data_IF_936022989786
#
_entry.id   IF_936022989786
#
_cell.length_a   1.000
_cell.length_b   1.000
_cell.length_c   1.000
_cell.angle_alpha   90.00
_cell.angle_beta   90.00
_cell.angle_gamma   90.00
#
_symmetry.space_group_name_H-M   'P 1'
#
loop_
_entity.id
_entity.type
_entity.pdbx_description
1 polymer ?
#
# COMPACT_ATOMS: atom_id res chain seq x y z
N UNK A 1 33.02 25.97 -4.89
CA UNK A 1 32.22 26.18 -3.21
C UNK A 1 30.89 25.60 -3.87
N UNK A 2 30.68 24.29 -3.37
CA UNK A 2 29.87 23.15 -3.70
C UNK A 2 28.48 23.63 -2.72
N UNK A 3 27.75 24.16 -2.55
CA UNK A 3 26.27 24.12 -1.97
C UNK A 3 25.87 23.02 -1.56
N UNK A 4 26.27 22.21 -0.83
CA UNK A 4 25.36 21.49 0.05
C UNK A 4 24.32 22.51 0.37
N UNK A 5 23.04 22.66 0.31
CA UNK A 5 21.76 22.61 0.16
C UNK A 5 21.45 22.05 2.20
N UNK A 6 21.72 22.57 3.23
CA UNK A 6 21.11 21.83 4.34
C UNK A 6 19.80 21.47 4.34
N UNK A 7 19.18 20.24 3.85
CA UNK A 7 18.15 19.93 4.03
C UNK A 7 17.63 20.49 5.73
N UNK A 8 16.22 20.96 6.09
CA UNK A 8 15.55 21.17 6.99
C UNK A 8 15.44 19.78 7.79
N UNK A 9 16.07 19.73 8.54
CA UNK A 9 15.75 18.22 9.54
C UNK A 9 14.41 17.90 10.09
N UNK A 10 13.89 19.09 10.10
CA UNK A 10 12.30 18.43 9.96
C UNK A 10 11.39 18.25 8.93
N UNK A 11 11.26 18.89 7.29
CA UNK A 11 11.36 18.56 6.25
C UNK A 11 11.89 16.86 6.20
N UNK A 12 13.22 16.64 6.32
CA UNK A 12 13.77 15.63 5.74
C UNK A 12 12.81 14.02 7.48
N UNK A 13 13.02 14.77 8.24
CA UNK A 13 12.20 13.96 9.69
C UNK A 13 10.82 14.01 9.15
N UNK A 14 9.99 14.89 8.43
CA UNK A 14 8.57 14.77 8.13
C UNK A 14 8.09 13.51 6.77
N UNK A 15 9.02 13.65 6.08
CA UNK A 15 9.17 12.72 4.61
C UNK A 15 10.08 10.98 5.44
N UNK A 16 10.87 11.02 6.45
CA UNK A 16 11.20 9.36 7.04
C UNK A 16 9.95 9.30 7.41
N UNK A 17 8.94 10.26 8.19
CA UNK A 17 8.09 9.90 9.18
C UNK A 17 7.03 8.44 7.83
N UNK A 18 7.02 9.23 7.24
CA UNK A 18 6.14 9.04 6.14
C UNK A 18 6.07 7.74 5.78
N UNK A 19 8.01 7.15 5.43
CA UNK A 19 8.35 6.04 5.00
C UNK A 19 8.61 5.13 6.00
N UNK A 20 8.90 5.21 6.86
CA UNK A 20 8.83 4.47 8.15
C UNK A 20 7.23 4.08 8.43
N UNK A 21 6.48 4.99 8.78
CA UNK A 21 4.84 4.88 9.04
C UNK A 21 4.08 3.79 7.75
N UNK A 22 4.18 4.13 6.75
CA UNK A 22 3.40 3.43 5.55
C UNK A 22 4.69 1.93 5.03
N UNK A 23 5.68 1.68 5.39
CA UNK A 23 6.32 0.90 5.40
C UNK A 23 6.87 1.30 3.61
N UNK A 24 6.66 1.96 3.12
CA UNK A 24 7.33 2.44 2.02
C UNK A 24 9.04 2.99 1.53
N UNK A 25 9.57 2.30 0.26
CA UNK A 25 10.96 2.71 0.65
C UNK A 25 11.26 3.77 -0.67
N UNK A 26 11.46 5.13 -0.34
CA UNK A 26 11.82 6.16 -1.04
C UNK A 26 12.97 6.98 -1.64
N UNK A 27 13.61 7.14 -0.65
CA UNK A 27 14.87 8.11 -0.09
C UNK A 27 15.40 7.16 0.80
N UNK A 28 15.36 6.50 1.85
CA UNK A 28 15.94 5.87 2.80
C UNK A 28 15.73 3.92 2.84
N UNK A 29 17.35 3.86 2.58
CA UNK A 29 17.48 2.20 3.09
C UNK A 29 16.71 1.93 4.05
N UNK A 30 17.14 2.56 4.96
CA UNK A 30 16.30 1.86 6.33
C UNK A 30 15.99 3.14 7.20
N UNK A 31 15.02 3.16 8.14
CA UNK A 31 14.19 4.22 8.78
C UNK A 31 14.35 3.58 10.45
N UNK A 32 14.67 3.99 11.45
CA UNK A 32 14.68 3.81 12.95
C UNK A 32 13.89 5.00 14.01
N UNK A 33 13.08 4.43 13.79
CA UNK A 33 12.23 5.65 15.09
C UNK A 33 12.70 4.94 16.37
N UNK A 34 13.09 5.82 16.93
CA UNK A 34 13.85 5.62 18.35
C UNK A 34 12.98 6.64 19.47
N UNK A 35 12.06 5.67 20.23
CA UNK A 35 11.25 6.60 20.85
C UNK A 35 12.30 7.18 21.93
N UNK A 36 11.20 8.15 22.97
CA UNK A 36 11.46 9.33 24.46
C UNK A 36 12.26 8.48 25.13
N UNK A 37 13.69 8.42 25.77
CA UNK A 37 14.44 7.47 26.85
C UNK A 37 14.75 6.61 26.38
N UNK A 38 15.04 6.07 24.84
CA UNK A 38 15.86 4.68 24.68
C UNK A 38 17.46 5.65 24.48
N UNK A 39 18.32 4.37 24.26
CA UNK A 39 19.67 4.59 24.61
C UNK A 39 19.62 4.31 23.04
N UNK A 40 20.55 5.40 22.24
CA UNK A 40 20.86 5.44 20.55
C UNK A 40 21.89 5.05 20.23
N UNK A 41 23.19 4.41 21.32
CA UNK A 41 24.54 4.09 21.16
C UNK A 41 24.58 2.63 20.10
N UNK A 42 23.63 1.85 20.10
CA UNK A 42 23.58 0.47 19.62
C UNK A 42 23.07 0.88 18.09
N UNK A 43 21.72 1.77 17.57
CA UNK A 43 21.13 2.28 16.34
C UNK A 43 22.36 3.29 16.03
N UNK A 44 23.29 3.93 16.69
CA UNK A 44 24.46 4.46 15.85
C UNK A 44 25.37 3.98 15.40
N UNK A 45 26.07 2.53 15.44
CA UNK A 45 26.76 1.71 15.18
C UNK A 45 26.25 0.82 14.11
N UNK A 46 24.80 0.39 13.79
CA UNK A 46 24.63 -0.09 12.45
C UNK A 46 23.83 0.19 11.35
N UNK A 47 23.68 1.92 12.14
CA UNK A 47 22.80 2.74 10.54
C UNK A 47 24.06 3.18 9.86
N UNK A 48 24.28 3.27 8.71
CA UNK A 48 24.63 3.60 7.65
C UNK A 48 24.26 5.16 6.86
N UNK A 49 24.92 5.08 5.93
CA UNK A 49 24.76 6.69 5.19
C UNK A 49 23.44 6.57 4.47
N UNK A 50 22.95 5.63 4.19
CA UNK A 50 21.74 5.59 3.12
C UNK A 50 20.74 5.50 4.16
N UNK A 51 20.90 5.26 6.08
CA UNK A 51 20.09 5.36 6.37
C UNK A 51 19.04 6.49 7.77
N UNK A 52 17.91 6.93 7.83
CA UNK A 52 17.71 7.77 8.53
C UNK A 52 17.35 7.27 10.07
N UNK A 53 17.59 8.31 11.06
CA UNK A 53 17.24 7.96 12.32
C UNK A 53 16.38 8.85 12.81
N UNK A 54 15.18 8.75 13.30
CA UNK A 54 14.22 9.47 13.49
C UNK A 54 14.17 9.45 15.33
N UNK A 55 14.86 10.67 15.81
CA UNK A 55 15.07 10.87 17.54
C UNK A 55 14.26 11.96 18.02
N UNK A 56 13.91 11.79 19.09
CA UNK A 56 13.20 13.04 20.43
C UNK A 56 13.84 14.17 19.82
N UNK A 57 12.91 15.51 19.90
CA UNK A 57 13.90 16.36 20.77
C UNK A 57 14.44 16.46 21.99
N UNK A 58 15.47 17.90 21.69
CA UNK A 58 15.94 17.13 23.01
C UNK A 58 17.41 16.21 23.56
N UNK A 59 17.18 15.15 22.46
CA UNK A 59 18.28 13.35 22.77
C UNK A 59 19.76 14.49 22.14
N UNK A 60 20.45 14.39 22.73
CA UNK A 60 21.98 14.77 22.71
C UNK A 60 22.37 14.90 21.17
N UNK A 61 23.45 15.53 20.45
CA UNK A 61 23.62 15.71 19.12
C UNK A 61 23.79 14.13 18.47
N UNK A 62 23.73 13.94 17.38
CA UNK A 62 24.01 12.30 17.27
C UNK A 62 25.07 13.00 16.02
N UNK A 63 25.98 11.60 16.75
CA UNK A 63 27.86 11.72 16.17
C UNK A 63 27.36 10.44 14.81
N UNK A 64 26.60 10.17 14.59
CA UNK A 64 26.89 8.76 13.29
C UNK A 64 26.42 8.99 11.94
N UNK A 65 26.79 8.65 10.67
CA UNK A 65 26.61 8.68 9.74
C UNK A 65 25.27 9.03 8.94
N UNK A 66 24.36 8.16 9.77
CA UNK A 66 22.97 8.21 9.14
C UNK A 66 21.99 9.73 9.44
N UNK A 67 21.78 10.17 8.65
CA UNK A 67 20.84 11.15 8.18
C UNK A 67 19.39 10.94 9.65
N UNK A 68 19.25 12.45 10.40
CA UNK A 68 18.93 12.57 11.69
C UNK A 68 17.50 13.80 11.43
N UNK A 69 16.21 12.91 11.39
CA UNK A 69 14.90 13.88 11.78
C UNK A 69 14.49 14.17 13.16
N UNK A 70 14.26 14.84 13.60
CA UNK A 70 13.49 15.54 15.02
C UNK A 70 12.69 15.80 15.11
N UNK A 71 12.36 14.99 15.61
CA UNK A 71 10.17 14.69 16.31
C UNK A 71 9.69 15.37 17.80
N UNK A 72 8.88 16.39 18.17
CA UNK A 72 8.02 15.81 19.36
C UNK A 72 6.74 14.80 19.45
N UNK A 73 6.21 14.85 20.71
CA UNK A 73 5.26 14.26 20.59
C UNK A 73 5.67 12.39 20.54
N UNK A 74 4.52 11.64 20.41
CA UNK A 74 4.49 10.49 20.39
C UNK A 74 3.52 9.82 19.26
N UNK A 75 3.91 8.45 19.40
CA UNK A 75 2.74 7.61 18.43
C UNK A 75 2.73 6.31 18.48
N UNK A 76 2.01 6.21 19.76
CA UNK A 76 1.70 4.61 20.65
C UNK A 76 0.33 4.79 20.99
N UNK A 77 -0.36 5.73 21.33
CA UNK A 77 -2.12 5.19 21.64
C UNK A 77 -2.38 6.09 20.57
N UNK A 78 -4.03 6.19 20.10
CA UNK A 78 -5.33 6.67 19.36
C UNK A 78 -5.07 8.24 19.79
N UNK A 79 -4.97 9.30 18.96
CA UNK A 79 -5.19 10.19 19.18
C UNK A 79 -3.54 11.07 19.69
N UNK A 80 -2.53 9.99 19.71
CA UNK A 80 -1.21 10.52 19.83
C UNK A 80 -1.16 11.62 18.52
N UNK A 81 0.15 12.69 18.64
CA UNK A 81 0.58 13.74 18.03
C UNK A 81 1.75 13.52 17.93
N UNK A 82 2.36 13.43 16.33
CA UNK A 82 3.85 13.73 16.20
C UNK A 82 4.64 14.81 15.37
N UNK A 83 4.94 15.76 15.93
CA UNK A 83 5.44 17.20 15.24
C UNK A 83 6.71 17.44 14.44
N UNK A 84 6.78 17.26 13.61
CA UNK A 84 8.10 17.93 12.97
C UNK A 84 8.36 19.26 12.37
N UNK A 85 8.93 19.74 13.59
CA UNK A 85 8.57 21.86 13.79
C UNK A 85 6.96 22.29 13.78
N UNK A 86 6.53 22.39 12.98
CA UNK A 86 5.43 22.76 12.90
C UNK A 86 4.10 21.76 12.23
N UNK A 87 5.12 20.73 11.75
CA UNK A 87 4.16 19.93 10.80
C UNK A 87 3.78 18.70 11.93
N UNK A 88 2.46 18.68 11.91
CA UNK A 88 1.88 17.98 13.13
C UNK A 88 1.10 16.75 11.93
N UNK A 89 1.46 15.30 12.96
CA UNK A 89 0.76 14.21 12.13
C UNK A 89 0.21 13.63 13.30
N UNK A 90 -1.04 13.71 13.48
CA UNK A 90 -1.94 12.98 14.22
C UNK A 90 -2.27 11.43 13.82
N UNK A 91 -2.20 10.52 14.89
CA UNK A 91 -2.34 8.93 15.00
C UNK A 91 -3.72 9.03 15.30
N UNK A 92 -4.46 8.04 14.36
CA UNK A 92 -5.78 7.48 14.84
C UNK A 92 -6.05 6.21 14.37
N UNK A 93 -6.45 5.68 15.47
CA UNK A 93 -7.25 3.90 15.02
C UNK A 93 -8.22 3.94 13.76
N UNK A 94 -8.17 2.75 13.21
CA UNK A 94 -8.68 2.58 11.65
C UNK A 94 -9.80 2.43 12.02
N UNK A 95 -11.04 1.48 13.25
CA UNK A 95 -12.62 2.70 13.29
C UNK A 95 -12.69 3.53 13.74
N UNK A 96 -11.96 4.75 14.53
CA UNK A 96 -12.09 5.53 15.25
C UNK A 96 -12.36 6.68 14.04
N UNK A 97 -11.21 5.83 12.91
CA UNK A 97 -11.46 7.29 11.78
C UNK A 97 -12.16 7.39 11.20
N UNK A 98 -13.13 6.52 11.20
CA UNK A 98 -14.42 6.94 10.66
C UNK A 98 -15.52 7.73 10.92
N UNK A 99 -15.41 7.75 12.45
CA UNK A 99 -16.14 8.96 13.19
C UNK A 99 -15.89 10.49 13.49
N UNK A 100 -14.17 10.71 13.20
CA UNK A 100 -14.42 11.89 13.32
C UNK A 100 -13.88 12.93 12.06
N UNK A 101 -13.61 14.25 12.52
CA UNK A 101 -13.17 14.58 11.33
C UNK A 101 -11.98 15.16 10.86
N UNK A 102 -11.23 14.84 9.97
CA UNK A 102 -10.09 15.03 9.27
C UNK A 102 -9.52 16.15 9.32
N UNK A 103 -8.88 16.66 9.94
CA UNK A 103 -8.79 18.00 9.71
C UNK A 103 -7.11 18.84 9.09
N UNK A 104 -6.25 17.80 9.92
CA UNK A 104 -4.81 18.08 9.18
C UNK A 104 -4.67 16.03 9.04
N UNK A 105 -3.54 16.32 7.85
CA UNK A 105 -2.31 15.31 8.05
C UNK A 105 -2.51 14.10 9.09
N UNK A 106 -3.02 13.08 9.02
CA UNK A 106 -3.45 11.87 9.97
C UNK A 106 -2.77 10.51 9.32
N UNK A 107 -2.16 9.57 10.18
CA UNK A 107 -1.83 8.40 9.95
C UNK A 107 -3.05 7.40 11.05
N UNK A 108 -3.31 6.57 10.11
CA UNK A 108 -4.81 6.07 10.27
C UNK A 108 -3.54 4.40 10.82
N UNK A 109 -3.90 3.49 11.61
CA UNK A 109 -3.31 2.17 11.46
C UNK A 109 -4.25 1.39 12.67
N UNK A 110 -4.24 -0.13 12.55
CA UNK A 110 -4.95 -1.17 12.88
C UNK A 110 -3.90 -1.55 14.79
N UNK A 111 -5.08 -1.15 15.31
CA UNK A 111 -4.59 -1.13 17.48
C UNK A 111 -4.98 -2.95 17.55
N UNK A 112 -5.40 -3.05 16.64
CA UNK A 112 -6.12 -4.22 17.15
C UNK A 112 -6.94 -5.29 16.13
N UNK A 113 -7.35 -6.67 16.53
CA UNK A 113 -8.08 -7.50 15.94
C UNK A 113 -9.74 -7.56 15.02
N UNK A 114 -9.95 -6.11 16.06
CA UNK A 114 -11.18 -5.63 15.54
C UNK A 114 -11.01 -4.36 14.51
N UNK A 115 -10.12 -3.36 14.55
CA UNK A 115 -9.43 -2.58 13.46
C UNK A 115 -9.06 -2.90 12.25
N UNK A 116 -8.65 -4.65 12.48
CA UNK A 116 -8.08 -5.33 11.35
C UNK A 116 -9.25 -6.40 10.29
N UNK A 117 -10.25 -6.59 11.80
CA UNK A 117 -11.68 -7.01 10.71
C UNK A 117 -12.09 -5.89 9.82
N UNK A 118 -12.35 -5.05 10.78
CA UNK A 118 -13.46 -3.84 9.80
C UNK A 118 -12.63 -3.30 8.50
N UNK A 119 -11.31 -3.40 8.38
CA UNK A 119 -10.25 -3.21 7.38
C UNK A 119 -10.81 -4.33 6.02
N UNK A 120 -10.75 -5.53 6.57
CA UNK A 120 -11.57 -6.34 5.40
C UNK A 120 -12.78 -6.07 5.06
N UNK A 121 -13.84 -6.22 6.34
CA UNK A 121 -15.18 -5.97 5.45
C UNK A 121 -15.51 -4.84 5.09
N UNK A 122 -14.67 -3.33 4.66
CA UNK A 122 -14.89 -2.49 4.48
C UNK A 122 -14.12 -2.45 3.07
N UNK A 123 -13.26 -3.34 3.03
CA UNK A 123 -12.63 -3.76 1.80
C UNK A 123 -13.64 -4.18 1.27
N UNK A 124 -14.51 -5.61 1.09
CA UNK A 124 -15.45 -6.61 0.66
C UNK A 124 -16.32 -5.58 0.06
N UNK A 125 -17.33 -4.23 1.50
CA UNK A 125 -18.16 -4.21 0.70
C UNK A 125 -17.73 -2.64 -0.42
N UNK A 126 -16.52 -2.56 -0.68
CA UNK A 126 -15.76 -1.28 -1.66
C UNK A 126 -15.93 -2.59 -2.53
N UNK A 127 -15.39 -3.38 -2.98
CA UNK A 127 -15.47 -4.41 -3.77
C UNK A 127 -16.43 -4.70 -4.23
N UNK A 128 -18.22 -4.96 -3.67
CA UNK A 128 -19.20 -4.80 -3.72
C UNK A 128 -19.78 -4.01 -4.18
N UNK A 129 -19.81 -2.61 -3.66
CA UNK A 129 -20.59 -1.76 -3.86
C UNK A 129 -19.96 -0.55 -4.55
N UNK A 130 -18.40 -0.43 -4.91
CA UNK A 130 -17.66 0.68 -5.11
C UNK A 130 -17.77 1.59 -4.17
N UNK A 131 -18.18 1.69 -2.86
CA UNK A 131 -18.10 2.60 -1.83
C UNK A 131 -16.81 2.16 -0.73
N UNK A 132 -15.54 3.27 -0.52
CA UNK A 132 -15.19 3.05 0.09
C UNK A 132 -15.11 4.30 1.61
N UNK A 133 -14.44 3.48 2.42
CA UNK A 133 -14.33 4.18 4.15
C UNK A 133 -14.11 5.81 3.51
N UNK A 134 -14.49 6.40 3.84
CA UNK A 134 -14.02 8.19 3.49
C UNK A 134 -13.00 8.68 4.22
N UNK A 135 -12.47 7.80 5.40
CA UNK A 135 -11.01 8.26 5.98
C UNK A 135 -9.89 7.84 5.03
N UNK A 136 -9.88 6.26 4.55
CA UNK A 136 -8.97 5.63 3.49
C UNK A 136 -9.01 6.30 2.07
N UNK A 137 -9.91 6.92 1.59
CA UNK A 137 -9.69 8.23 0.32
C UNK A 137 -9.81 9.68 0.44
N UNK A 138 -9.40 10.13 2.38
CA UNK A 138 -9.10 11.28 2.11
C UNK A 138 -7.51 11.62 2.19
N UNK A 139 -7.16 12.75 1.18
CA UNK A 139 -5.89 13.23 0.71
C UNK A 139 -5.08 13.12 1.69
N UNK A 140 -5.09 13.60 3.09
CA UNK A 140 -4.75 13.75 4.06
C UNK A 140 -4.43 12.95 5.15
N UNK A 141 -4.99 11.71 4.48
CA UNK A 141 -4.64 10.40 5.59
C UNK A 141 -3.96 9.14 4.87
N UNK A 142 -2.82 8.65 5.78
CA UNK A 142 -1.58 7.87 5.32
C UNK A 142 -2.43 6.45 6.31
N UNK A 143 -2.41 5.18 5.81
CA UNK A 143 -2.49 3.68 6.46
C UNK A 143 -1.06 3.71 6.43
N UNK A 144 -0.98 2.93 8.12
CA UNK A 144 0.20 2.73 8.40
C UNK A 144 0.74 1.06 7.99
N UNK A 145 1.39 0.48 7.62
CA UNK A 145 1.83 -0.43 7.23
C UNK A 145 1.74 -0.65 5.76
N UNK A 146 1.18 0.29 5.19
CA UNK A 146 0.45 0.09 3.42
C UNK A 146 1.30 -1.03 2.97
N UNK A 147 2.45 -0.58 2.79
CA UNK A 147 3.48 -1.50 1.28
C UNK A 147 3.65 -2.85 2.35
N UNK A 148 3.15 -3.02 3.33
CA UNK A 148 3.34 -4.58 3.52
C UNK A 148 1.55 -5.26 3.23
N UNK A 149 0.88 -4.22 3.52
CA UNK A 149 -0.78 -4.37 2.88
C UNK A 149 -0.89 -5.02 1.68
N UNK A 150 -0.09 -3.94 0.85
CA UNK A 150 -0.19 -4.41 -0.73
C UNK A 150 0.21 -5.43 -1.36
N UNK A 151 1.63 -6.01 -0.57
CA UNK A 151 2.76 -6.83 -0.90
C UNK A 151 3.28 -7.41 0.19
N UNK A 152 2.22 -8.41 0.56
CA UNK A 152 2.47 -9.43 2.09
C UNK A 152 3.63 -10.55 1.81
N UNK A 153 3.75 -11.38 0.43
CA UNK A 153 3.95 -11.45 0.51
C UNK A 153 5.94 -11.70 0.15
N UNK A 154 6.09 -12.77 0.43
CA UNK A 154 7.85 -12.85 0.42
C UNK A 154 8.86 -12.52 1.75
N UNK A 155 10.06 -12.30 1.39
CA UNK A 155 11.21 -11.77 2.57
C UNK A 155 11.79 -10.47 2.68
N UNK A 156 12.38 -9.66 3.33
CA UNK A 156 13.19 -8.54 2.83
C UNK A 156 13.62 -8.29 4.38
N UNK A 157 14.89 -7.77 4.23
CA UNK A 157 15.26 -7.44 5.73
C UNK A 157 14.57 -5.95 6.05
N UNK A 158 14.29 -5.97 7.51
CA UNK A 158 13.56 -4.82 7.79
C UNK A 158 14.30 -3.55 7.53
N UNK A 159 13.15 -2.37 7.15
CA UNK A 159 13.47 -1.35 6.44
C UNK A 159 12.83 -0.32 7.12
N UNK A 160 11.70 -0.66 8.46
CA UNK A 160 10.80 0.44 9.33
C UNK A 160 11.29 -0.52 10.11
N UNK A 161 12.13 0.42 11.21
CA UNK A 161 12.15 -0.54 12.74
C UNK A 161 11.98 0.53 14.11
N UNK A 162 10.73 -0.38 14.56
CA UNK A 162 10.55 1.08 16.34
C UNK A 162 11.61 0.53 16.94
N UNK A 163 12.37 1.52 17.49
CA UNK A 163 13.24 1.08 18.76
C UNK A 163 12.16 1.53 20.06
N UNK A 164 11.37 0.90 21.27
CA UNK A 164 10.99 1.28 22.57
C UNK A 164 12.15 1.90 23.42
N UNK A 165 11.48 2.38 24.23
CA UNK A 165 11.65 2.90 25.67
C UNK A 165 12.50 1.87 26.53
N UNK A 166 11.53 0.54 26.39
CA UNK A 166 12.35 -0.88 26.97
C UNK A 166 13.33 -1.49 26.13
N UNK A 167 14.12 -0.73 25.38
CA UNK A 167 15.04 -1.26 24.30
C UNK A 167 14.48 -2.37 23.12
N UNK A 168 12.96 -2.99 23.05
CA UNK A 168 12.28 -3.55 22.36
C UNK A 168 12.66 -3.09 20.87
N UNK A 169 13.23 -4.06 19.80
CA UNK A 169 13.30 -3.44 18.49
C UNK A 169 12.35 -4.25 17.53
N UNK A 170 11.41 -3.28 17.08
CA UNK A 170 9.86 -4.13 16.31
C UNK A 170 10.04 -4.05 14.68
N UNK A 171 9.63 -4.98 14.18
CA UNK A 171 9.15 -4.48 12.54
C UNK A 171 8.02 -3.35 12.40
N UNK A 172 8.20 -2.64 12.08
CA UNK A 172 7.24 -1.49 11.02
C UNK A 172 7.20 -0.82 12.37
N UNK A 173 5.58 -0.23 12.36
CA UNK A 173 5.08 0.69 13.38
C UNK A 173 4.61 -0.18 14.62
N UNK A 174 4.01 -1.32 14.48
CA UNK A 174 3.78 -2.54 15.57
C UNK A 174 3.47 -3.72 15.50
N UNK A 175 4.61 -3.79 14.69
CA UNK A 175 4.89 -5.32 14.42
C UNK A 175 5.74 -6.18 15.42
N UNK A 176 5.94 -7.36 15.06
CA UNK A 176 6.43 -8.44 15.75
C UNK A 176 7.52 -8.07 16.52
N UNK A 177 7.85 -8.56 17.74
CA UNK A 177 9.33 -8.03 18.66
C UNK A 177 10.26 -8.80 18.05
N UNK A 178 11.16 -8.39 17.18
CA UNK A 178 12.39 -8.77 16.85
C UNK A 178 13.77 -9.41 17.85
N UNK A 179 13.26 -8.54 19.12
CA UNK A 179 15.01 -8.61 19.84
C UNK A 179 15.03 -7.65 20.95
N UNK A 180 16.02 -7.35 21.33
CA UNK A 180 16.54 -6.06 21.80
C UNK A 180 16.97 -5.24 20.84
N UNK A 181 17.83 -4.15 21.32
CA UNK A 181 18.57 -3.19 20.88
C UNK A 181 19.95 -3.60 20.73
N UNK A 182 20.12 -4.43 21.49
CA UNK A 182 21.79 -5.39 21.39
C UNK A 182 21.86 -6.31 19.77
N UNK A 183 20.40 -6.42 19.64
CA UNK A 183 20.36 -6.98 18.24
C UNK A 183 20.44 -6.86 17.33
N UNK A 184 20.30 -6.09 17.25
CA UNK A 184 20.15 -4.74 15.92
C UNK A 184 21.23 -5.41 15.07
N UNK A 185 22.77 -5.66 14.79
CA UNK A 185 23.19 -6.48 13.74
C UNK A 185 22.95 -7.76 13.09
N UNK A 186 22.59 -8.42 14.29
CA UNK A 186 21.60 -10.07 13.86
C UNK A 186 20.43 -9.95 12.85
N UNK A 187 19.29 -8.97 13.46
CA UNK A 187 18.25 -8.42 12.51
C UNK A 187 18.27 -7.67 11.71
N UNK A 188 19.12 -6.88 11.33
CA UNK A 188 19.79 -6.31 9.93
C UNK A 188 20.23 -7.79 9.03
N UNK A 189 20.75 -8.70 9.40
CA UNK A 189 21.34 -9.31 8.70
C UNK A 189 20.62 -10.30 8.45
N UNK A 190 19.60 -10.93 8.64
CA UNK A 190 18.06 -11.67 8.49
C UNK A 190 17.21 -11.01 8.05
N UNK A 191 17.05 -11.57 6.66
CA UNK A 191 15.53 -11.47 6.24
C UNK A 191 14.54 -12.11 6.64
N UNK A 192 13.66 -11.09 6.90
CA UNK A 192 11.90 -11.37 7.85
C UNK A 192 11.05 -11.80 6.51
N UNK A 193 9.84 -13.02 6.81
CA UNK A 193 8.39 -12.65 6.35
C UNK A 193 8.04 -11.00 6.17
N UNK A 194 7.63 -10.18 5.41
CA UNK A 194 6.61 -8.62 5.08
C UNK A 194 6.27 -8.88 6.20
N UNK A 195 4.78 -9.79 6.13
CA UNK A 195 3.92 -9.75 7.06
C UNK A 195 4.50 -9.79 8.76
N UNK A 196 5.81 -9.44 8.92
CA UNK A 196 5.95 -8.99 10.65
C UNK A 196 5.47 -8.13 10.86
N UNK A 197 5.67 -7.30 10.06
CA UNK A 197 5.54 -5.56 10.52
C UNK A 197 3.69 -5.63 10.83
N UNK A 198 2.98 -6.47 10.58
CA UNK A 198 1.48 -7.20 11.09
C UNK A 198 1.02 -7.75 11.91
N UNK A 199 2.00 -8.46 12.63
CA UNK A 199 2.08 -9.61 13.74
C UNK A 199 1.77 -8.75 14.90
N UNK A 200 1.75 -7.52 15.22
CA UNK A 200 0.85 -6.84 16.87
C UNK A 200 0.08 -6.74 16.65
N UNK A 201 -0.60 -6.52 15.18
CA UNK A 201 -2.30 -6.00 15.35
C UNK A 201 -3.37 -7.33 15.61
N UNK A 202 -3.11 -8.48 15.00
CA UNK A 202 -3.69 -10.25 15.14
C UNK A 202 -2.50 -11.31 15.05
N UNK A 203 -3.32 -12.36 15.65
CA UNK A 203 -2.40 -13.68 15.18
C UNK A 203 -1.99 -13.50 13.48
N UNK A 204 -0.50 -14.19 13.88
CA UNK A 204 -0.04 -14.26 11.85
C UNK A 204 -0.82 -15.35 11.39
N UNK A 205 -1.20 -16.06 11.49
CA UNK A 205 -2.35 -17.40 10.79
C UNK A 205 -3.36 -16.38 10.33
N UNK A 206 -3.88 -15.65 10.95
CA UNK A 206 -5.37 -14.95 10.62
C UNK A 206 -4.64 -13.55 9.93
N UNK A 207 -3.81 -13.11 10.23
CA UNK A 207 -3.18 -11.79 9.02
C UNK A 207 -3.50 -12.53 7.23
N UNK A 208 -2.43 -13.77 7.52
CA UNK A 208 -1.85 -14.00 6.19
C UNK A 208 -3.39 -14.96 6.12
N UNK A 209 -4.00 -15.57 6.88
CA UNK A 209 -5.25 -15.88 5.92
C UNK A 209 -6.27 -15.06 5.66
N UNK A 210 -6.37 -14.16 6.05
CA UNK A 210 -7.42 -13.01 5.52
C UNK A 210 -6.93 -12.52 4.00
N UNK A 211 -5.41 -12.22 4.24
CA UNK A 211 -4.61 -11.66 2.74
C UNK A 211 -4.45 -12.77 1.99
N UNK A 212 -4.85 -13.93 2.87
CA UNK A 212 -4.51 -14.98 1.14
C UNK A 212 -6.07 -15.28 0.30
N UNK A 213 -6.97 -15.06 1.45
CA UNK A 213 -8.64 -15.27 1.05
C UNK A 213 -8.51 -13.86 0.25
N UNK A 214 -7.78 -12.91 0.00
CA UNK A 214 -7.96 -11.53 -0.40
C UNK A 214 -7.03 -11.00 -1.27
N UNK A 215 -6.53 -11.24 -1.87
CA UNK A 215 -5.42 -11.22 -3.15
C UNK A 215 -5.18 -9.76 -3.58
N UNK A 216 -6.36 -9.35 -3.55
CA UNK A 216 -6.69 -8.20 -4.48
C UNK A 216 -6.63 -6.80 -3.55
N UNK A 217 -6.43 -7.30 -2.69
CA UNK A 217 -6.07 -5.93 -1.35
C UNK A 217 -5.25 -4.95 -1.96
N UNK A 218 -3.89 -5.56 -2.37
CA UNK A 218 -3.47 -4.29 -2.93
C UNK A 218 -3.78 -3.50 -3.90
N UNK A 219 -4.94 -3.94 -4.78
CA UNK A 219 -5.73 -3.58 -5.88
C UNK A 219 -6.93 -2.36 -5.29
N UNK A 220 -6.94 -2.76 -4.09
CA UNK A 220 -8.18 -2.23 -3.34
C UNK A 220 -7.25 -0.67 -2.59
N UNK A 221 -6.28 -0.95 -2.22
CA UNK A 221 -5.56 -0.06 -1.93
C UNK A 221 -5.13 1.18 -2.89
N UNK A 222 -4.77 0.58 -4.06
CA UNK A 222 -4.48 1.46 -5.28
C UNK A 222 -5.81 2.23 -5.61
N UNK A 223 -7.17 1.35 -5.45
CA UNK A 223 -8.56 2.44 -6.09
C UNK A 223 -8.65 3.22 -4.60
N UNK A 224 -8.21 3.21 -3.98
CA UNK A 224 -8.30 3.94 -2.80
C UNK A 224 -7.33 5.33 -3.26
N UNK A 225 -6.20 5.31 -3.86
CA UNK A 225 -5.60 6.38 -3.83
C UNK A 225 -5.64 6.94 -5.41
N UNK A 226 -6.15 6.14 -6.52
CA UNK A 226 -6.93 6.76 -7.68
C UNK A 226 -8.29 7.42 -6.93
N UNK A 227 -9.33 7.06 -6.65
CA UNK A 227 -9.76 8.06 -5.56
C UNK A 227 -9.40 9.47 -5.32
N UNK A 228 -8.53 9.56 -4.44
CA UNK A 228 -7.17 10.78 -3.74
C UNK A 228 -6.93 11.85 -5.06
N UNK A 229 -5.88 10.80 -5.95
CA UNK A 229 -5.73 11.44 -7.18
C UNK A 229 -6.53 12.21 -7.73
N UNK A 230 -7.53 11.69 -8.11
CA UNK A 230 -8.59 12.25 -9.23
C UNK A 230 -9.74 13.13 -8.42
N UNK A 231 -9.79 13.02 -7.29
CA UNK A 231 -10.78 13.95 -6.11
C UNK A 231 -12.11 13.53 -6.39
N UNK A 232 -12.15 11.98 -6.48
CA UNK A 232 -13.51 11.59 -7.11
C UNK A 232 -14.95 11.83 -5.81
N UNK A 233 -15.79 11.66 -5.94
CA UNK A 233 -16.64 11.55 -4.66
C UNK A 233 -16.79 10.22 -4.47
N UNK A 234 -17.68 9.78 -3.25
CA UNK A 234 -17.37 8.59 -2.69
C UNK A 234 -18.76 7.63 -2.89
N UNK A 235 -18.41 6.59 -3.66
CA UNK A 235 -19.60 5.87 -4.66
C UNK A 235 -19.92 6.04 -5.37
N UNK A 236 -19.80 7.89 -6.00
CA UNK A 236 -20.42 7.92 -7.56
C UNK A 236 -19.17 7.61 -8.60
N UNK A 237 -17.82 7.12 -8.10
CA UNK A 237 -17.09 6.89 -9.77
C UNK A 237 -17.25 5.11 -9.38
N UNK A 238 -17.36 5.06 -11.01
CA UNK A 238 -17.22 3.49 -11.25
C UNK A 238 -16.02 2.73 -12.00
N UNK A 239 -15.31 2.23 -11.21
CA UNK A 239 -14.49 1.93 -10.91
C UNK A 239 -14.60 0.37 -11.27
N UNK A 240 -13.47 0.02 -12.52
CA UNK A 240 -13.59 -1.41 -12.69
C UNK A 240 -13.52 -2.48 -11.80
N UNK A 241 -14.27 -2.98 -10.87
CA UNK A 241 -13.41 -4.20 -10.14
C UNK A 241 -13.87 -3.93 -8.84
N UNK A 242 -14.96 -2.58 -8.34
CA UNK A 242 -15.24 -2.00 -7.49
C UNK A 242 -16.91 -1.47 -7.57
N UNK A 243 -17.84 -2.54 -6.96
CA UNK A 243 -19.37 -1.80 -7.44
C UNK A 243 -19.49 -2.26 -8.80
N UNK A 244 -18.69 -2.23 -10.17
CA UNK A 244 -18.32 -2.24 -11.38
C UNK A 244 -17.62 -2.88 -12.12
N UNK A 245 -18.37 -3.31 -13.05
CA UNK A 245 -17.56 -4.39 -14.13
C UNK A 245 -18.21 -3.48 -15.72
N UNK A 246 -17.23 -3.28 -16.74
CA UNK A 246 -17.38 -2.92 -18.03
C UNK A 246 -18.35 -4.07 -18.90
N UNK A 247 -17.64 -5.19 -18.65
CA UNK A 247 -17.82 -6.44 -19.38
C UNK A 247 -18.03 -7.22 -18.46
N UNK A 248 -19.34 -7.92 -17.94
CA UNK A 248 -19.39 -9.18 -17.19
C UNK A 248 -20.20 -10.37 -17.89
N UNK A 249 -19.50 -11.30 -18.53
CA UNK A 249 -19.44 -12.03 -19.32
C UNK A 249 -19.57 -13.46 -18.53
N UNK A 250 -19.23 -14.24 -17.21
CA UNK A 250 -18.96 -15.28 -16.79
C UNK A 250 -17.85 -16.01 -17.02
N UNK A 251 -16.79 -15.37 -17.64
CA UNK A 251 -15.18 -15.86 -18.01
C UNK A 251 -14.53 -15.60 -17.84
N UNK A 252 -14.35 -14.52 -17.06
CA UNK A 252 -13.27 -13.87 -16.47
C UNK A 252 -12.70 -15.19 -15.14
N UNK A 253 -11.14 -15.54 -15.25
CA UNK A 253 -10.53 -16.31 -15.01
C UNK A 253 -9.29 -15.90 -13.88
N UNK A 254 -9.44 -14.61 -13.95
CA UNK A 254 -8.29 -14.04 -12.88
C UNK A 254 -8.35 -12.65 -12.33
N UNK A 255 -8.19 -12.34 -11.60
CA UNK A 255 -7.82 -11.06 -11.32
C UNK A 255 -7.07 -9.81 -11.67
N UNK A 256 -7.25 -9.18 -12.14
CA UNK A 256 -6.36 -7.69 -12.52
C UNK A 256 -5.03 -7.63 -11.57
N UNK A 257 -4.24 -7.12 -11.91
CA UNK A 257 -2.54 -7.13 -10.91
C UNK A 257 -3.22 -5.84 -10.20
N UNK A 258 -2.60 -5.92 -9.11
CA UNK A 258 -2.50 -4.47 -8.26
C UNK A 258 -1.85 -3.36 -9.05
N UNK A 259 -0.75 -3.42 -9.85
CA UNK A 259 0.23 -2.59 -10.66
C UNK A 259 -0.79 -2.04 -11.78
N UNK A 260 -1.59 -2.97 -12.23
CA UNK A 260 -2.29 -2.05 -13.32
C UNK A 260 -3.10 -1.18 -13.35
N UNK A 261 -3.23 -0.08 -14.42
CA UNK A 261 -4.38 0.72 -14.75
C UNK A 261 -5.55 0.69 -14.32
N UNK A 262 -6.30 1.24 -13.99
CA UNK A 262 -7.84 1.64 -13.13
C UNK A 262 -8.61 1.68 -14.61
N UNK A 263 -9.74 0.81 -15.11
CA UNK A 263 -10.88 1.35 -16.08
C UNK A 263 -12.06 2.06 -15.21
N UNK A 264 -12.14 3.04 -15.49
CA UNK A 264 -13.47 3.96 -15.22
C UNK A 264 -14.79 4.25 -16.08
N UNK A 265 -15.74 4.32 -15.98
CA UNK A 265 -16.56 5.10 -16.50
C UNK A 265 -17.13 6.51 -16.12
N UNK A 266 -16.87 7.62 -16.54
CA UNK A 266 -16.82 9.05 -16.60
C UNK A 266 -18.09 9.44 -17.36
N UNK A 267 -19.08 10.72 -17.01
CA UNK A 267 -19.25 11.59 -17.87
C UNK A 267 -19.42 11.56 -19.53
N UNK A 268 -17.35 11.55 -19.80
CA UNK A 268 -16.89 12.22 -21.27
C UNK A 268 -16.48 10.79 -21.65
N UNK A 269 -16.52 9.63 -20.81
CA UNK A 269 -16.12 8.21 -21.53
C UNK A 269 -15.23 7.04 -20.18
N UNK A 270 -14.85 6.06 -21.45
CA UNK A 270 -14.46 5.46 -20.66
C UNK A 270 -12.85 6.05 -20.40
N UNK A 271 -11.99 5.85 -19.14
CA UNK A 271 -10.61 6.54 -18.92
C UNK A 271 -10.19 5.77 -18.71
N UNK A 272 -8.74 5.14 -18.72
CA UNK A 272 -7.46 4.47 -18.31
C UNK A 272 -6.71 5.08 -17.21
N UNK A 273 -6.80 4.94 -16.49
CA UNK A 273 -6.17 5.80 -15.16
C UNK A 273 -4.73 4.74 -14.36
N UNK A 274 -4.03 4.95 -14.23
CA UNK A 274 -2.74 4.64 -13.91
C UNK A 274 -2.10 5.52 -12.43
N UNK A 275 -2.38 5.26 -11.22
CA UNK A 275 -2.02 5.42 -9.99
C UNK A 275 -0.14 5.52 -9.92
N UNK A 276 0.41 4.95 -10.44
CA UNK A 276 1.91 5.01 -10.45
C UNK A 276 2.51 5.88 -11.49
N UNK A 277 1.93 5.59 -12.73
CA UNK A 277 2.39 6.83 -14.31
C UNK A 277 1.71 8.12 -13.94
N UNK A 278 0.48 8.51 -13.19
CA UNK A 278 -0.37 9.44 -13.12
C UNK A 278 -0.96 9.86 -14.58
N UNK A 279 -0.70 8.65 -15.13
CA UNK A 279 -1.15 8.99 -16.75
C UNK A 279 -2.87 8.56 -16.70
N UNK A 280 -3.61 9.40 -17.40
CA UNK A 280 -5.06 9.29 -17.69
C UNK A 280 -5.34 9.16 -19.26
N UNK A 281 -5.55 7.99 -19.89
CA UNK A 281 -6.45 7.97 -21.42
C UNK A 281 -7.91 7.99 -21.46
N UNK A 282 -8.24 8.63 -22.33
CA UNK A 282 -10.02 8.27 -22.84
C UNK A 282 -10.07 7.04 -23.87
N UNK A 283 -10.81 6.34 -23.49
CA UNK A 283 -10.39 5.21 -24.59
C UNK A 283 -12.07 5.08 -25.16
N UNK A 284 -11.95 4.43 -26.62
CA UNK A 284 -12.82 4.04 -26.93
C UNK A 284 -13.72 3.03 -26.41
N UNK A 285 -15.09 2.96 -27.08
CA UNK A 285 -15.55 1.70 -26.17
C UNK A 285 -14.95 0.39 -26.52
N UNK A 286 -14.69 0.11 -27.63
CA UNK A 286 -13.90 -0.95 -27.99
C UNK A 286 -12.89 -1.45 -27.65
N UNK A 287 -12.08 -0.35 -27.14
CA UNK A 287 -10.51 -0.18 -26.38
C UNK A 287 -10.84 -0.59 -24.97
N UNK A 288 -11.79 -0.29 -24.44
CA UNK A 288 -12.25 -0.11 -23.07
C UNK A 288 -12.49 -1.66 -22.87
N UNK A 289 -13.17 -2.22 -23.71
CA UNK A 289 -13.12 -3.39 -23.69
C UNK A 289 -12.48 -4.47 -23.71
N UNK A 290 -11.26 -4.22 -24.20
CA UNK A 290 -10.19 -4.80 -24.66
C UNK A 290 -9.41 -4.80 -23.36
N UNK A 291 -9.14 -3.79 -22.88
CA UNK A 291 -8.61 -3.49 -21.39
C UNK A 291 -9.29 -4.64 -20.45
N UNK A 292 -10.70 -4.56 -20.33
CA UNK A 292 -11.60 -5.38 -19.18
C UNK A 292 -10.95 -6.71 -19.20
N UNK A 293 -10.82 -7.28 -20.74
CA UNK A 293 -10.77 -8.61 -21.03
C UNK A 293 -9.57 -9.12 -20.72
N UNK A 294 -8.50 -8.03 -21.52
CA UNK A 294 -7.32 -8.39 -20.63
C UNK A 294 -6.83 -9.04 -19.19
N UNK A 295 -7.43 -7.97 -18.71
CA UNK A 295 -7.12 -7.80 -17.41
C UNK A 295 -7.95 -8.75 -16.47
N UNK A 296 -8.77 -9.37 -16.74
CA UNK A 296 -9.85 -10.69 -16.66
C UNK A 296 -9.58 -11.74 -16.68
N UNK A 297 -8.00 -11.77 -17.61
CA UNK A 297 -7.60 -12.77 -18.42
C UNK A 297 -6.56 -13.68 -17.77
N UNK A 298 -6.59 -15.12 -17.39
CA UNK A 298 -5.54 -15.42 -16.75
C UNK A 298 -4.09 -15.86 -18.02
N UNK A 299 -4.43 -16.25 -19.15
CA UNK A 299 -3.13 -16.08 -20.23
C UNK A 299 -4.39 -15.64 -21.87
N UNK A 300 -3.11 -15.30 -22.65
CA UNK A 300 -3.21 -14.48 -23.65
C UNK A 300 -4.14 -15.08 -24.86
N UNK A 301 -3.95 -16.38 -24.40
CA UNK A 301 -5.02 -16.95 -25.21
C UNK A 301 -6.24 -17.33 -25.34
N UNK A 302 -6.49 -17.02 -23.65
CA UNK A 302 -7.87 -16.83 -23.33
C UNK A 302 -8.44 -15.38 -23.31
N UNK A 303 -7.45 -14.42 -23.18
CA UNK A 303 -7.82 -12.59 -23.50
C UNK A 303 -8.22 -12.41 -25.13
N UNK A 304 -7.79 -13.36 -25.88
CA UNK A 304 -7.76 -13.36 -27.45
C UNK A 304 -9.10 -13.74 -27.53
N UNK A 305 -9.47 -15.34 -27.23
CA UNK A 305 -11.28 -15.82 -27.31
C UNK A 305 -11.67 -15.03 -26.74
N UNK A 306 -11.57 -14.57 -25.60
CA UNK A 306 -12.98 -13.73 -24.89
C UNK A 306 -13.15 -12.00 -25.76
N UNK A 307 -11.52 -11.48 -26.47
CA UNK A 307 -12.06 -10.33 -27.19
C UNK A 307 -12.62 -10.63 -28.51
N UNK A 308 -12.18 -11.69 -29.19
CA UNK A 308 -12.73 -12.39 -30.28
C UNK A 308 -14.10 -12.35 -30.29
N UNK A 309 -14.78 -13.13 -29.80
CA UNK A 309 -16.09 -13.47 -29.14
C UNK A 309 -17.15 -12.03 -28.76
N UNK A 310 -16.60 -11.28 -27.72
CA UNK A 310 -17.08 -9.99 -27.41
C UNK A 310 -17.07 -9.06 -28.78
N UNK A 311 -16.13 -8.74 -29.58
CA UNK A 311 -16.51 -7.70 -30.95
C UNK A 311 -16.48 -8.71 -32.05
N UNK A 312 -16.89 -9.54 -31.93
CA UNK A 312 -17.19 -10.76 -33.29
C UNK A 312 -16.47 -10.29 -34.85
N UNK A 313 -15.06 -10.39 -33.77
CA UNK A 313 -13.85 -10.63 -34.97
C UNK A 313 -12.93 -11.40 -34.90
N UNK A 314 -12.27 -12.36 -36.15
CA UNK A 314 -11.32 -13.24 -36.10
C UNK A 314 -10.28 -13.39 -34.96
N UNK A 315 -9.52 -14.31 -34.46
CA UNK A 315 -8.60 -14.19 -33.52
C UNK A 315 -7.62 -13.97 -33.81
N UNK A 316 -7.07 -13.78 -34.84
CA UNK A 316 -5.78 -13.01 -35.44
C UNK A 316 -5.69 -11.53 -35.43
N UNK A 317 -7.21 -10.90 -35.50
CA UNK A 317 -7.56 -9.55 -35.10
C UNK A 317 -7.17 -9.38 -33.53
N UNK A 318 -8.06 -10.18 -33.07
CA UNK A 318 -8.44 -10.26 -31.71
C UNK A 318 -6.95 -10.01 -31.05
N UNK A 319 -6.40 -10.97 -31.18
CA UNK A 319 -4.53 -11.10 -30.87
C UNK A 319 -3.76 -10.15 -31.31
N UNK A 320 -3.90 -9.33 -32.44
CA UNK A 320 -3.51 -7.71 -32.34
C UNK A 320 -3.29 -7.19 -31.47
N UNK A 321 -5.08 -6.65 -31.28
CA UNK A 321 -5.68 -5.93 -29.99
C UNK A 321 -4.90 -6.06 -28.82
N UNK A 322 -5.38 -7.32 -28.28
CA UNK A 322 -4.33 -7.55 -26.98
C UNK A 322 -3.29 -7.25 -26.54
N UNK A 323 -2.41 -7.60 -28.21
CA UNK A 323 -0.62 -7.42 -27.88
C UNK A 323 -0.54 -5.90 -27.69
N UNK A 324 -1.41 -5.28 -29.04
CA UNK A 324 -1.17 -3.84 -29.08
C UNK A 324 -1.35 -2.89 -27.21
N UNK A 325 -2.69 -3.42 -26.76
CA UNK A 325 -3.37 -2.93 -25.85
C UNK A 325 -2.38 -2.91 -24.30
N UNK A 326 -1.70 -4.26 -24.03
CA UNK A 326 -0.22 -4.51 -23.40
C UNK A 326 0.76 -3.76 -23.62
N UNK A 327 1.10 -3.42 -24.77
CA UNK A 327 2.10 -2.81 -25.23
C UNK A 327 2.05 -0.96 -25.03
N UNK A 328 0.90 -0.66 -25.36
CA UNK A 328 0.48 0.69 -25.51
C UNK A 328 -0.41 1.48 -24.77
N UNK A 329 -0.80 0.82 -23.15
CA UNK A 329 -1.93 0.91 -22.57
C UNK A 329 -0.99 0.53 -21.10
N UNK A 330 0.20 -0.43 -21.20
CA UNK A 330 0.60 -0.87 -19.71
C UNK A 330 -0.07 -1.96 -19.43
N UNK A 331 -1.07 -2.52 -19.51
CA UNK A 331 -2.17 -3.25 -19.38
C UNK A 331 -1.39 -4.55 -18.99
N UNK A 332 -2.10 -5.81 -18.25
CA UNK A 332 -1.52 -7.35 -18.36
C UNK A 332 -2.54 -8.15 -18.16
N UNK A 333 -2.10 -9.57 -18.53
CA UNK A 333 -3.01 -10.53 -18.33
C UNK A 333 -3.09 -10.50 -17.09
N UNK A 334 -4.63 -10.80 -15.85
CA UNK A 334 -4.31 -11.14 -14.74
C UNK A 334 -3.93 -12.35 -14.13
N UNK A 335 -3.87 -12.45 -12.61
CA UNK A 335 -3.52 -12.81 -11.77
C UNK A 335 -4.42 -14.45 -11.75
N UNK A 336 -4.79 -15.78 -12.02
CA UNK A 336 -5.29 -16.70 -11.96
C UNK A 336 -5.91 -16.44 -10.54
N UNK A 337 -7.36 -16.55 -10.52
CA UNK A 337 -8.30 -16.96 -9.76
C UNK A 337 -7.95 -18.42 -8.61
N UNK A 338 -7.24 -18.02 -7.13
CA UNK A 338 -6.69 -19.31 -7.00
C UNK A 338 -8.18 -19.86 -5.76
N UNK A 339 -8.61 -21.20 -7.26
CA UNK A 339 -9.91 -22.01 -7.12
C UNK A 339 -10.57 -22.28 -7.94
N UNK A 340 -10.28 -22.24 -9.45
CA UNK A 340 -10.93 -23.27 -10.70
C UNK A 340 -10.18 -24.53 -11.39
N UNK A 341 -9.12 -25.03 -10.19
CA UNK A 341 -8.37 -25.93 -11.19
C UNK A 341 -9.19 -27.19 -10.42
N UNK A 342 -10.38 -27.35 -9.80
CA UNK A 342 -11.26 -28.75 -9.60
C UNK A 342 -12.29 -28.90 -10.39
N UNK A 343 -12.44 -29.14 -11.28
CA UNK A 343 -13.88 -29.38 -11.85
C UNK A 343 -13.51 -29.86 -13.55
N UNK A 344 -12.39 -30.06 -14.32
CA UNK A 344 -12.88 -30.55 -15.46
C UNK A 344 -11.59 -31.87 -15.77
N UNK A 345 -11.15 -32.50 -14.71
CA UNK A 345 -11.24 -34.05 -14.67
C UNK A 345 -11.55 -34.82 -14.33
N UNK A 346 -13.31 -34.57 -14.54
CA UNK A 346 -14.39 -35.57 -14.14
C UNK A 346 -15.21 -35.46 -15.18
N UNK A 347 -14.98 -35.66 -15.76
CA UNK A 347 -16.50 -35.65 -17.35
C UNK A 347 -15.12 -36.55 -18.74
#
# INVERSE_FOLDING_TARGET
MPGQSATDPHLLGARAFREWITGEREHHSRIFFVERGTETDAVRHVAGSDDLVLLPEGTPSWEGVAGVGRYDGAVSEPGDEVFFGERGVELQDYVAAAFIQIIGPTAVRFFDASSWQAFIDDAELARDTGVFPTALIDPRVLLADRHTLAAPDGFDVPSALRIGDDGAVRAGVQGEVLGDVGDLPAILATPLPRAASLSGIAPRERIAGDLGAHEWIGRYLRAADLIKMLGLGNGTARISGFGWLLVDDDLADAEPRSSDPFLLDTPEGFVLADTTTLRRQLLSPQTARVVTLVQTSSTPDRATERVARALGIPDDHARMMCREAVIALGIHGGRPLSGRLIEEASR
#
